data_IF_881522345890
#
_entry.id   IF_881522345890
#
_cell.length_a   1.000
_cell.length_b   1.000
_cell.length_c   1.000
_cell.angle_alpha   90.00
_cell.angle_beta   90.00
_cell.angle_gamma   90.00
#
_symmetry.space_group_name_H-M   'P 1'
#
loop_
_entity.id
_entity.type
_entity.pdbx_description
1 polymer ?
#
# COMPACT_ATOMS: atom_id res chain seq x y z
N UNK A 1 21.87 13.55 -3.29
CA UNK A 1 20.92 13.47 -2.33
C UNK A 1 19.53 13.72 -3.34
N UNK A 2 18.86 12.70 -2.60
CA UNK A 2 17.04 13.15 -3.78
C UNK A 2 16.49 13.33 -2.83
N UNK A 3 15.43 13.89 -2.35
CA UNK A 3 14.14 14.04 -1.86
C UNK A 3 13.33 12.72 -1.58
N UNK A 4 12.68 12.45 -0.81
CA UNK A 4 11.71 11.56 0.04
C UNK A 4 10.44 12.26 0.42
N UNK A 5 9.53 12.65 -0.99
CA UNK A 5 8.27 13.03 -0.84
C UNK A 5 7.31 12.16 -0.19
N UNK A 6 6.36 12.28 0.35
CA UNK A 6 5.39 12.01 0.65
C UNK A 6 3.86 12.21 0.12
N UNK A 7 3.11 12.06 -0.81
CA UNK A 7 1.83 13.17 -1.31
C UNK A 7 1.02 11.80 -0.48
N UNK A 8 0.10 12.91 0.29
CA UNK A 8 -1.28 12.57 1.53
C UNK A 8 -2.18 13.84 0.90
N UNK A 9 -2.81 12.74 1.29
CA UNK A 9 -4.55 13.15 1.73
C UNK A 9 -4.47 13.82 3.25
N UNK A 10 -4.71 15.12 3.50
CA UNK A 10 -5.41 15.69 4.68
C UNK A 10 -6.31 14.78 5.63
N UNK A 11 -7.26 14.39 4.51
CA UNK A 11 -8.41 13.18 5.10
C UNK A 11 -7.65 11.64 5.26
N UNK A 12 -6.60 11.52 4.63
CA UNK A 12 -6.68 9.79 5.22
C UNK A 12 -5.56 9.27 6.08
N UNK A 13 -5.17 9.97 6.86
CA UNK A 13 -4.46 9.54 7.91
C UNK A 13 -5.11 9.30 9.08
N UNK A 14 -4.66 7.58 9.25
CA UNK A 14 -4.90 6.44 10.89
C UNK A 14 -5.91 6.17 10.95
N UNK A 15 -5.21 4.81 11.57
CA UNK A 15 -5.70 3.61 12.41
C UNK A 15 -4.97 2.54 12.12
N UNK A 16 -4.52 2.18 13.71
CA UNK A 16 -3.42 0.83 13.90
C UNK A 16 -4.27 -0.32 12.75
N UNK A 17 -3.56 -0.51 11.60
CA UNK A 17 -4.04 -2.29 11.04
C UNK A 17 -2.77 -3.06 11.99
N UNK A 18 -3.27 -4.33 12.54
CA UNK A 18 -2.86 -5.07 12.95
C UNK A 18 -1.94 -6.05 12.35
N UNK A 19 -2.05 -7.39 12.55
CA UNK A 19 -0.81 -7.74 11.58
C UNK A 19 -1.36 -8.10 9.76
N UNK A 20 -0.90 -8.55 8.80
CA UNK A 20 -0.68 -8.40 7.36
C UNK A 20 -2.48 -9.43 7.58
N UNK A 21 -3.64 -8.76 7.12
CA UNK A 21 -4.90 -9.61 7.16
C UNK A 21 -4.71 -10.87 6.20
N UNK A 22 -4.02 -10.46 4.95
CA UNK A 22 -3.66 -11.40 4.13
C UNK A 22 -3.20 -12.61 4.41
N UNK A 23 -2.30 -13.64 5.52
CA UNK A 23 -1.83 -14.10 6.15
C UNK A 23 -2.37 -15.39 6.67
N UNK A 24 -3.60 -15.05 7.03
CA UNK A 24 -4.16 -15.54 8.37
C UNK A 24 -5.51 -16.11 7.26
N UNK A 25 -6.14 -17.34 7.91
CA UNK A 25 -7.09 -18.15 7.77
C UNK A 25 -8.66 -17.46 8.13
N UNK A 26 -9.69 -17.10 7.55
CA UNK A 26 -10.93 -16.77 7.84
C UNK A 26 -11.91 -17.69 8.77
N UNK A 27 -11.92 -17.55 9.93
CA UNK A 27 -12.66 -18.63 10.70
C UNK A 27 -13.63 -17.38 11.20
N UNK A 28 -15.26 -18.46 11.53
CA UNK A 28 -16.28 -17.59 12.37
C UNK A 28 -16.16 -16.97 13.86
N UNK A 29 -14.59 -17.02 14.18
CA UNK A 29 -14.49 -16.70 15.61
C UNK A 29 -14.16 -14.88 15.48
N UNK A 30 -13.76 -14.86 14.27
CA UNK A 30 -13.54 -13.46 13.64
C UNK A 30 -13.91 -12.17 13.74
N UNK A 31 -14.87 -12.05 14.14
CA UNK A 31 -16.23 -10.91 14.31
C UNK A 31 -15.65 -9.44 14.97
N UNK A 32 -15.18 -9.75 16.40
CA UNK A 32 -14.75 -8.85 17.12
C UNK A 32 -12.84 -8.56 16.83
N UNK A 33 -12.19 -9.36 16.43
CA UNK A 33 -10.77 -9.05 16.46
C UNK A 33 -10.23 -8.55 14.80
N UNK A 34 -11.40 -8.11 14.03
CA UNK A 34 -11.33 -7.40 13.10
C UNK A 34 -11.79 -5.90 12.83
N UNK A 35 -12.13 -5.58 13.79
CA UNK A 35 -12.41 -4.07 13.40
C UNK A 35 -11.56 -3.35 12.92
N UNK A 36 -9.99 -3.74 12.97
CA UNK A 36 -9.24 -3.42 12.09
C UNK A 36 -9.54 -3.05 10.99
N UNK A 37 -9.92 -4.03 9.92
CA UNK A 37 -9.62 -4.46 8.91
C UNK A 37 -10.68 -3.62 7.79
N UNK A 38 -11.50 -2.95 8.51
CA UNK A 38 -12.22 -2.01 7.65
C UNK A 38 -11.03 -1.05 6.72
N UNK A 39 -11.50 -1.25 5.48
CA UNK A 39 -10.46 -0.19 5.04
C UNK A 39 -11.32 1.34 4.62
N UNK A 40 -11.75 2.19 4.57
CA UNK A 40 -12.13 3.13 3.94
C UNK A 40 -11.22 4.04 2.91
N UNK A 41 -11.87 4.48 1.77
CA UNK A 41 -11.47 4.42 0.56
C UNK A 41 -12.45 5.72 0.31
N UNK A 42 -11.29 7.07 -0.15
CA UNK A 42 -11.88 8.16 -0.86
C UNK A 42 -11.57 8.20 -2.46
N UNK A 43 -12.81 7.68 -3.43
CA UNK A 43 -12.38 7.75 -4.42
C UNK A 43 -11.82 9.11 -5.12
N UNK A 44 -12.60 10.15 -4.60
CA UNK A 44 -12.24 11.62 -4.76
C UNK A 44 -10.98 12.28 -4.75
N UNK A 45 -10.44 11.62 -3.50
CA UNK A 45 -9.39 11.91 -2.87
C UNK A 45 -7.68 11.53 -3.95
N UNK A 46 -8.14 9.90 -4.14
CA UNK A 46 -7.64 8.95 -5.27
C UNK A 46 -7.59 9.84 -6.48
N UNK A 47 -8.87 10.67 -6.90
CA UNK A 47 -8.31 11.01 -8.28
C UNK A 47 -7.82 12.06 -8.66
N UNK A 48 -8.08 13.08 -7.50
CA UNK A 48 -7.21 14.33 -7.31
C UNK A 48 -5.74 14.39 -7.07
N UNK A 49 -5.50 13.16 -6.39
CA UNK A 49 -3.93 12.79 -6.41
C UNK A 49 -2.81 12.17 -7.87
N UNK A 50 -4.46 11.15 -8.13
CA UNK A 50 -3.65 10.75 -9.79
C UNK A 50 -3.30 11.74 -11.07
N UNK A 51 -4.42 13.40 -10.69
CA UNK A 51 -4.17 14.39 -11.56
C UNK A 51 -3.06 15.14 -11.19
N UNK A 52 -2.48 15.00 -9.57
CA UNK A 52 -1.22 15.49 -9.86
C UNK A 52 -0.19 14.86 -10.55
N UNK A 53 -0.17 13.58 -10.04
CA UNK A 53 0.99 12.59 -10.58
C UNK A 53 1.20 12.58 -11.88
N UNK A 54 0.07 12.60 -12.66
CA UNK A 54 0.01 12.54 -14.21
C UNK A 54 0.65 14.34 -14.54
N UNK A 55 0.42 15.26 -14.03
CA UNK A 55 0.70 16.66 -14.46
C UNK A 55 1.86 16.46 -13.69
N UNK A 56 2.56 16.19 -13.20
CA UNK A 56 3.68 16.33 -12.69
C UNK A 56 5.05 15.22 -13.68
N UNK A 57 4.58 14.15 -14.08
CA UNK A 57 5.35 13.60 -15.22
C UNK A 57 5.25 14.46 -16.16
N UNK A 58 4.15 14.89 -16.99
CA UNK A 58 3.94 15.57 -18.22
C UNK A 58 4.49 16.96 -18.37
N UNK A 59 4.50 17.77 -17.31
CA UNK A 59 5.06 18.98 -17.42
C UNK A 59 6.71 18.98 -17.28
N UNK A 60 7.23 18.16 -17.90
CA UNK A 60 8.50 18.17 -17.38
C UNK A 60 8.79 17.21 -16.06
N UNK A 61 9.01 16.12 -16.33
CA UNK A 61 9.12 15.03 -15.05
C UNK A 61 9.95 15.20 -13.86
N UNK A 62 8.90 15.59 -12.88
CA UNK A 62 9.01 16.06 -11.50
C UNK A 62 9.68 15.14 -10.66
N UNK A 63 9.42 14.02 -10.55
CA UNK A 63 9.69 13.18 -10.10
C UNK A 63 10.51 11.96 -10.48
N UNK A 64 11.79 11.06 -10.16
CA UNK A 64 11.89 10.00 -10.56
C UNK A 64 11.76 8.40 -10.58
N UNK A 65 11.16 8.39 -8.90
CA UNK A 65 10.15 7.16 -9.13
C UNK A 65 8.73 7.43 -8.28
N UNK A 66 8.08 6.09 -8.23
CA UNK A 66 6.96 6.43 -7.28
C UNK A 66 6.50 4.88 -6.89
N UNK A 67 6.20 4.73 -6.15
CA UNK A 67 5.60 3.73 -5.06
C UNK A 67 4.09 3.81 -4.47
N UNK A 68 3.31 3.56 -4.26
CA UNK A 68 1.92 3.12 -3.24
C UNK A 68 2.39 2.69 -1.97
N UNK A 69 1.43 3.36 -0.71
CA UNK A 69 2.12 2.31 0.41
C UNK A 69 0.58 1.78 0.81
N UNK A 70 1.18 0.09 0.16
CA UNK A 70 0.18 -0.84 0.77
C UNK A 70 0.12 -1.55 1.76
N UNK A 71 0.47 -2.76 1.72
CA UNK A 71 1.18 -3.87 3.06
C UNK A 71 2.10 -3.59 3.68
N UNK A 72 2.28 -3.53 4.97
CA UNK A 72 3.40 -2.24 5.99
C UNK A 72 3.55 -1.05 5.48
N UNK A 73 2.56 0.16 4.86
CA UNK A 73 2.67 1.23 4.94
C UNK A 73 4.09 1.76 4.41
N UNK A 74 4.53 2.59 5.01
CA UNK A 74 5.80 3.57 4.57
C UNK A 74 7.21 2.67 5.03
N UNK A 75 6.91 1.43 5.78
CA UNK A 75 8.16 0.48 6.23
C UNK A 75 8.36 -0.06 5.02
N UNK A 76 7.43 -0.14 4.18
CA UNK A 76 7.75 -1.26 2.78
C UNK A 76 8.09 -0.48 1.37
N UNK A 77 6.99 0.57 1.41
CA UNK A 77 7.04 1.66 0.15
C UNK A 77 8.53 2.45 0.47
N UNK A 78 8.97 2.55 1.38
CA UNK A 78 10.43 3.81 1.61
C UNK A 78 11.31 2.09 1.86
N UNK A 79 11.32 1.27 2.44
CA UNK A 79 12.47 0.03 2.31
C UNK A 79 12.32 -0.16 1.18
N UNK A 80 11.53 -0.55 -0.17
CA UNK A 80 11.60 -1.45 -1.11
C UNK A 80 11.98 -0.09 -2.19
N UNK A 81 11.91 1.19 -2.44
CA UNK A 81 12.66 2.59 -2.78
C UNK A 81 13.52 2.78 -2.66
N UNK A 82 14.30 2.25 -1.49
CA UNK A 82 15.13 2.94 -1.02
C UNK A 82 16.67 1.42 -0.65
N UNK A 83 15.73 0.45 -1.12
CA UNK A 83 16.66 -1.22 -1.41
C UNK A 83 18.32 -1.02 -1.48
N UNK A 84 18.73 -0.34 -2.25
CA UNK A 84 19.94 -0.11 -2.91
C UNK A 84 21.09 1.36 -2.62
N UNK A 85 19.82 2.11 -1.85
CA UNK A 85 20.67 3.41 -1.92
C UNK A 85 20.40 4.19 -0.50
N UNK A 86 19.67 3.19 0.35
CA UNK A 86 19.64 3.77 1.92
C UNK A 86 18.44 5.46 1.79
N UNK A 87 17.58 5.30 2.78
CA UNK A 87 17.00 6.32 2.95
C UNK A 87 17.05 6.94 4.43
N UNK A 88 16.95 8.23 4.70
CA UNK A 88 16.85 8.84 6.46
C UNK A 88 15.22 9.52 6.03
N UNK A 89 15.01 8.94 7.15
CA UNK A 89 12.92 9.30 7.08
C UNK A 89 12.58 10.25 8.27
N UNK A 90 12.29 11.64 8.82
CA UNK A 90 11.95 12.00 9.86
C UNK A 90 10.33 12.17 9.92
N UNK A 91 9.89 10.87 10.68
CA UNK A 91 8.79 10.58 10.82
C UNK A 91 7.51 11.97 11.46
N UNK A 92 8.01 12.66 12.50
CA UNK A 92 7.44 13.61 12.76
C UNK A 92 6.98 14.90 11.76
N UNK A 93 7.56 14.73 10.28
CA UNK A 93 6.79 15.68 9.40
C UNK A 93 6.37 15.10 8.47
N UNK A 94 5.67 13.67 9.01
CA UNK A 94 4.50 12.58 8.32
C UNK A 94 2.96 13.32 8.70
N UNK A 95 2.12 13.94 7.60
CA UNK A 95 1.04 14.53 8.07
C UNK A 95 -0.28 13.37 8.69
N UNK A 96 -0.40 13.54 9.90
CA UNK A 96 -1.28 12.62 10.41
C UNK A 96 -2.64 13.34 11.00
N UNK A 97 -3.74 12.33 11.21
CA UNK A 97 -5.28 13.06 11.53
C UNK A 97 -5.29 13.00 13.25
N UNK A 98 -4.94 12.26 13.36
CA UNK A 98 -5.02 11.63 15.25
C UNK A 98 -3.16 12.18 16.10
N UNK A 99 -3.20 13.05 17.25
CA UNK A 99 -1.94 13.25 17.51
C UNK A 99 -1.76 11.97 18.52
N UNK A 100 -1.06 12.05 18.75
CA UNK A 100 -0.31 10.86 20.02
C UNK A 100 -0.36 9.74 19.20
N UNK A 101 -0.04 9.24 18.02
CA UNK A 101 0.67 8.11 17.63
C UNK A 101 2.21 7.98 18.06
N UNK A 102 2.97 6.30 18.30
CA UNK A 102 3.74 6.14 18.41
C UNK A 102 4.54 6.67 17.23
N UNK A 103 6.08 6.53 17.16
CA UNK A 103 6.74 6.57 16.03
C UNK A 103 7.01 5.24 15.12
N UNK A 104 6.42 3.92 16.20
CA UNK A 104 6.27 2.63 15.21
C UNK A 104 5.10 2.51 14.26
N UNK A 105 4.02 3.25 14.84
CA UNK A 105 2.96 3.26 14.66
C UNK A 105 2.66 4.12 13.39
N UNK A 106 3.30 5.08 13.37
CA UNK A 106 3.68 6.01 12.01
C UNK A 106 4.01 5.36 11.15
N UNK A 107 5.57 4.55 11.18
CA UNK A 107 5.77 3.77 10.42
C UNK A 107 5.30 2.59 9.75
N UNK A 108 4.32 1.65 10.88
CA UNK A 108 4.09 0.63 9.94
C UNK A 108 1.87 1.23 9.39
N UNK A 109 1.98 1.89 9.71
CA UNK A 109 0.72 2.61 9.23
C UNK A 109 0.41 2.08 7.71
N UNK A 110 -1.01 1.15 7.19
CA UNK A 110 -1.17 0.89 6.16
C UNK A 110 -2.71 2.19 5.90
N UNK A 111 -2.09 3.42 6.14
CA UNK A 111 -3.35 4.31 6.06
C UNK A 111 -3.72 4.38 4.61
N UNK A 112 -4.49 4.52 3.87
CA UNK A 112 -4.83 4.51 2.32
C UNK A 112 -4.66 5.95 1.56
N UNK A 113 -4.92 5.76 0.43
CA UNK A 113 -3.96 7.06 -0.48
C UNK A 113 -2.82 7.47 -0.03
N UNK A 114 -1.70 6.61 0.03
CA UNK A 114 -0.90 7.27 0.73
C UNK A 114 0.11 7.12 -1.05
N UNK A 115 1.33 7.47 -1.33
CA UNK A 115 2.04 7.87 -2.22
C UNK A 115 3.21 8.59 -2.30
N UNK A 116 4.44 7.52 -1.61
CA UNK A 116 5.81 8.08 -2.20
C UNK A 116 6.70 8.78 -3.28
N UNK A 117 7.05 9.38 -3.49
CA UNK A 117 7.76 10.22 -4.44
C UNK A 117 9.64 9.99 -4.16
N UNK A 118 10.23 10.01 -5.18
CA UNK A 118 11.47 10.46 -5.21
C UNK A 118 11.51 11.57 -5.81
N UNK A 119 12.00 12.73 -5.58
CA UNK A 119 11.84 13.90 -6.18
C UNK A 119 13.22 14.68 -6.01
N UNK A 120 13.87 15.44 -7.42
CA UNK A 120 15.11 16.15 -7.43
C UNK A 120 15.03 17.60 -6.23
N UNK A 121 15.58 17.85 -5.58
CA UNK A 121 15.05 19.08 -5.28
C UNK A 121 15.05 20.65 -6.27
N UNK A 122 15.69 20.51 -6.94
CA UNK A 122 15.27 21.55 -7.52
C UNK A 122 13.64 21.14 -8.45
N UNK A 123 12.91 20.23 -8.11
CA UNK A 123 11.87 19.43 -8.77
C UNK A 123 10.54 20.29 -7.49
N UNK A 124 11.34 19.98 -6.12
CA UNK A 124 10.29 20.41 -5.30
C UNK A 124 9.07 21.01 -5.08
N UNK A 125 9.88 22.31 -5.33
CA UNK A 125 8.62 23.59 -5.48
C UNK A 125 7.67 23.42 -6.79
N UNK A 126 8.21 23.04 -7.59
CA UNK A 126 6.92 22.70 -8.29
C UNK A 126 5.75 21.78 -7.99
N UNK A 127 6.48 20.81 -7.69
CA UNK A 127 5.77 19.29 -6.99
C UNK A 127 4.59 19.96 -6.01
N UNK A 128 5.09 20.52 -4.92
CA UNK A 128 3.93 21.52 -4.34
C UNK A 128 3.23 22.41 -4.43
N UNK A 129 3.81 23.27 -5.46
CA UNK A 129 2.72 24.20 -6.77
C UNK A 129 1.77 23.78 -6.53
N UNK A 130 2.27 22.18 -7.23
CA UNK A 130 0.68 21.24 -8.50
C UNK A 130 0.20 20.71 -7.10
N UNK A 131 0.84 20.05 -6.22
CA UNK A 131 0.21 19.54 -5.62
C UNK A 131 -1.16 20.31 -4.76
N UNK A 132 -0.80 21.42 -4.65
CA UNK A 132 -1.44 22.51 -3.72
C UNK A 132 -2.92 23.59 -4.64
N UNK A 133 -2.38 23.07 -6.12
CA UNK A 133 -3.64 23.73 -6.66
C UNK A 133 -4.58 22.31 -7.20
N UNK A 134 -4.57 21.68 -6.65
CA UNK A 134 -5.13 20.30 -6.55
C UNK A 134 -5.65 19.75 -5.46
N UNK A 135 -5.47 20.82 -4.29
CA UNK A 135 -6.00 20.19 -3.16
C UNK A 135 -5.74 19.15 -2.52
N UNK A 136 -4.31 18.71 -2.77
CA UNK A 136 -3.64 17.44 -2.39
C UNK A 136 -2.31 17.79 -1.32
N UNK A 137 -2.07 17.67 -0.62
CA UNK A 137 -0.83 17.39 0.69
C UNK A 137 0.50 16.70 0.06
N UNK A 138 1.58 17.60 -0.16
CA UNK A 138 2.42 17.19 -0.11
C UNK A 138 3.51 17.53 0.67
N UNK A 139 4.37 16.86 1.17
CA UNK A 139 5.11 16.61 2.53
C UNK A 139 6.49 15.60 2.01
N UNK A 140 7.30 16.76 1.92
CA UNK A 140 9.04 16.51 2.42
C UNK A 140 9.08 15.62 3.58
N UNK A 141 9.54 14.15 3.63
CA UNK A 141 9.26 13.41 4.96
C UNK A 141 10.93 12.81 4.74
N UNK A 142 11.64 13.25 4.11
CA UNK A 142 13.11 12.54 3.99
C UNK A 142 14.17 12.70 2.77
N UNK A 143 15.20 11.88 3.00
CA UNK A 143 15.99 12.13 1.98
C UNK A 143 16.21 10.33 1.08
N UNK A 144 16.34 10.30 -0.18
CA UNK A 144 17.28 9.38 -0.51
C UNK A 144 19.20 9.51 0.04
N UNK A 145 19.66 9.16 0.56
CA UNK A 145 20.52 9.63 0.79
C UNK A 145 22.13 8.90 0.35
N UNK A 146 21.93 7.92 -0.04
CA UNK A 146 22.96 6.92 -0.48
C UNK A 146 23.80 6.50 0.62
N UNK A 147 23.36 6.29 1.56
CA UNK A 147 24.46 5.39 3.05
C UNK A 147 24.07 3.98 2.99
N UNK A 148 23.20 3.23 2.39
CA UNK A 148 22.68 2.03 2.40
C UNK A 148 21.98 1.84 3.37
N UNK A 149 21.17 2.84 4.41
CA UNK A 149 21.08 2.10 5.56
C UNK A 149 19.20 2.70 5.57
N UNK A 150 18.52 2.08 6.32
CA UNK A 150 17.20 2.91 6.94
C UNK A 150 17.12 3.57 7.75
N UNK A 151 17.71 4.59 8.27
CA UNK A 151 17.97 5.57 9.36
C UNK A 151 15.97 6.51 9.56
N UNK A 152 15.58 5.70 10.84
CA UNK A 152 14.59 6.29 11.25
C UNK A 152 14.64 7.72 12.23
N UNK A 153 14.48 8.98 11.84
CA UNK A 153 13.98 10.19 12.86
C UNK A 153 12.96 10.70 13.53
N UNK A 154 13.09 10.74 15.24
CA UNK A 154 11.63 10.82 15.44
C UNK A 154 11.90 12.24 16.32
N UNK A 155 11.29 13.59 16.16
CA UNK A 155 11.60 14.68 16.92
C UNK A 155 13.38 14.92 17.32
N UNK A 156 14.02 14.59 16.17
CA UNK A 156 15.56 14.75 16.40
C UNK A 156 16.52 13.52 16.65
N UNK A 157 15.54 12.16 17.25
CA UNK A 157 16.06 11.35 17.80
C UNK A 157 15.94 10.28 16.75
N UNK A 158 17.38 9.60 16.69
CA UNK A 158 17.14 8.32 16.30
C UNK A 158 16.54 6.82 16.79
N UNK A 159 15.26 6.36 16.42
CA UNK A 159 14.92 5.64 16.79
C UNK A 159 14.80 4.12 16.10
N UNK A 160 15.36 4.40 14.98
CA UNK A 160 15.73 2.85 14.07
C UNK A 160 16.66 3.14 13.00
N UNK A 161 17.90 2.42 13.06
CA UNK A 161 18.81 2.46 12.07
C UNK A 161 19.21 0.66 11.55
N UNK A 162 19.02 0.07 10.34
CA UNK A 162 19.25 -0.79 10.36
C UNK A 162 19.86 -1.18 8.50
N UNK A 163 20.53 -1.93 8.32
CA UNK A 163 21.45 -2.02 6.65
C UNK A 163 20.69 -2.69 5.97
N UNK A 164 20.12 -2.13 4.74
CA UNK A 164 19.42 -2.83 3.97
C UNK A 164 19.29 -3.71 3.49
N UNK A 165 20.71 -4.17 3.17
CA UNK A 165 20.97 -5.55 2.75
C UNK A 165 20.56 -6.34 3.90
N UNK A 166 20.39 -6.16 5.29
CA UNK A 166 19.98 -7.19 6.34
C UNK A 166 18.43 -7.21 6.06
N UNK A 167 17.49 -6.09 5.79
CA UNK A 167 16.29 -5.96 5.41
C UNK A 167 15.70 -7.05 4.69
N UNK A 168 16.14 -6.53 3.26
CA UNK A 168 16.26 -7.42 2.19
C UNK A 168 16.85 -8.76 1.67
N UNK A 169 17.70 -9.19 2.48
CA UNK A 169 18.75 -10.66 2.76
C UNK A 169 19.00 -10.97 3.80
N UNK A 170 18.75 -10.61 4.49
CA UNK A 170 18.88 -11.36 5.84
C UNK A 170 17.67 -12.50 6.35
N UNK A 171 16.89 -12.76 5.59
CA UNK A 171 16.16 -14.05 6.15
C UNK A 171 16.33 -15.22 5.32
N UNK A 172 16.32 -16.30 5.45
CA UNK A 172 17.02 -17.40 4.87
C UNK A 172 15.61 -17.95 4.52
N UNK A 173 15.64 -18.24 3.03
CA UNK A 173 14.04 -18.97 1.98
C UNK A 173 14.04 -19.84 2.71
N UNK A 174 12.73 -20.41 3.27
CA UNK A 174 12.49 -21.86 3.27
C UNK A 174 12.50 -22.63 2.09
N UNK A 175 12.65 -23.85 2.60
CA UNK A 175 12.67 -24.61 0.90
C UNK A 175 11.75 -25.49 1.74
N UNK A 176 10.26 -25.94 0.99
CA UNK A 176 9.13 -26.95 1.24
C UNK A 176 8.92 -27.90 0.28
N UNK A 177 8.44 -28.65 0.43
CA UNK A 177 8.51 -29.95 -0.81
C UNK A 177 6.97 -29.79 -0.69
N UNK A 178 6.39 -29.44 -2.01
CA UNK A 178 5.53 -29.83 -2.68
C UNK A 178 5.04 -31.49 -3.06
N UNK A 179 3.79 -31.81 -2.55
CA UNK A 179 3.38 -33.14 -3.21
C UNK A 179 2.27 -33.02 -4.12
N UNK A 180 2.16 -33.06 -5.26
CA UNK A 180 0.98 -33.18 -6.08
C UNK A 180 0.29 -34.37 -5.92
N UNK A 181 -1.14 -34.43 -5.52
CA UNK A 181 -2.08 -35.05 -5.63
C UNK A 181 -2.59 -34.74 -6.77
N UNK A 182 -3.02 -35.99 -8.08
CA UNK A 182 -3.96 -35.71 -9.13
C UNK A 182 -5.46 -35.95 -8.28
N UNK A 183 -6.16 -34.82 -8.50
CA UNK A 183 -7.87 -34.91 -7.85
C UNK A 183 -8.16 -35.62 -8.71
N UNK A 184 -8.59 -36.70 -8.04
CA UNK A 184 -10.03 -37.69 -8.94
C UNK A 184 -11.21 -37.14 -8.87
N UNK A 185 -11.27 -36.50 -9.87
CA UNK A 185 -12.38 -35.85 -10.26
C UNK A 185 -13.30 -36.68 -10.69
N UNK A 186 -14.59 -37.08 -10.29
CA UNK A 186 -15.49 -37.76 -10.22
C UNK A 186 -15.91 -37.48 -12.01
N UNK A 187 -16.22 -38.32 -12.85
CA UNK A 187 -16.83 -37.84 -14.36
C UNK A 187 -18.16 -37.59 -14.05
N UNK A 188 -18.54 -36.01 -14.03
CA UNK A 188 -19.74 -35.69 -14.02
C UNK A 188 -20.67 -36.03 -15.24
N UNK A 189 -21.09 -36.88 -14.53
CA UNK A 189 -22.59 -36.95 -15.36
C UNK A 189 -23.62 -36.63 -15.23
N UNK A 190 -23.76 -35.40 -16.13
CA UNK A 190 -24.92 -34.76 -15.76
C UNK A 190 -26.10 -35.11 -16.72
N UNK A 191 -26.56 -35.72 -15.67
CA UNK A 191 -28.43 -36.20 -16.29
C UNK A 191 -28.70 -35.03 -17.04
N UNK A 192 -29.17 -35.90 -18.36
CA UNK A 192 -30.28 -35.22 -19.21
C UNK A 192 -31.65 -34.82 -18.60
N UNK A 193 -31.74 -32.97 -18.46
CA UNK A 193 -33.03 -32.48 -18.03
C UNK A 193 -34.13 -33.20 -18.78
N UNK A 194 -35.26 -33.28 -18.03
CA UNK A 194 -36.29 -33.77 -18.08
C UNK A 194 -37.42 -32.38 -19.04
N UNK A 195 -36.64 -31.42 -18.52
CA UNK A 195 -37.50 -30.40 -19.08
C UNK A 195 -36.55 -29.38 -19.26
N UNK A 196 -35.69 -29.03 -20.71
CA UNK A 196 -34.77 -27.88 -21.21
C UNK A 196 -35.39 -26.58 -20.49
N UNK A 197 -36.51 -26.37 -20.36
CA UNK A 197 -37.13 -24.94 -20.72
C UNK A 197 -36.77 -24.32 -19.05
N UNK A 198 -37.62 -25.23 -18.17
CA UNK A 198 -36.94 -25.20 -16.58
C UNK A 198 -35.92 -25.42 -16.38
N UNK A 199 -34.80 -26.05 -16.99
CA UNK A 199 -33.48 -26.35 -16.33
C UNK A 199 -32.97 -24.77 -16.71
N UNK A 200 -32.79 -24.71 -18.50
CA UNK A 200 -32.39 -23.42 -18.62
C UNK A 200 -32.80 -21.81 -17.49
N UNK A 201 -34.03 -22.04 -17.33
CA UNK A 201 -34.27 -20.85 -16.54
C UNK A 201 -33.72 -20.92 -14.82
N UNK A 202 -33.65 -22.05 -14.66
CA UNK A 202 -32.75 -22.02 -13.08
C UNK A 202 -31.26 -22.49 -13.42
N UNK A 203 -30.92 -21.88 -14.28
CA UNK A 203 -29.37 -21.71 -15.02
C UNK A 203 -29.44 -20.28 -15.06
N UNK A 204 -30.19 -19.79 -15.68
CA UNK A 204 -30.55 -18.28 -16.08
C UNK A 204 -30.27 -17.48 -14.77
N UNK A 205 -30.82 -18.29 -13.86
CA UNK A 205 -31.29 -17.77 -12.48
C UNK A 205 -29.95 -17.68 -11.37
N UNK A 206 -28.94 -18.63 -11.76
CA UNK A 206 -27.63 -19.13 -10.79
C UNK A 206 -27.33 -17.78 -10.61
N UNK A 207 -27.01 -17.63 -9.27
CA UNK A 207 -25.41 -15.82 -8.95
C UNK A 207 -24.40 -16.36 -10.17
N UNK A 208 -24.08 -16.86 -10.42
CA UNK A 208 -22.76 -17.04 -11.36
C UNK A 208 -23.11 -17.20 -12.66
N UNK A 209 -23.90 -17.28 -13.12
CA UNK A 209 -24.62 -17.43 -14.95
C UNK A 209 -25.36 -16.12 -15.34
N UNK A 210 -26.27 -15.77 -14.06
CA UNK A 210 -27.81 -14.64 -14.16
C UNK A 210 -26.75 -13.07 -14.61
N UNK A 211 -27.35 -12.80 -15.51
CA UNK A 211 -27.11 -10.62 -15.63
C UNK A 211 -26.43 -10.12 -14.34
N UNK A 212 -25.46 -9.40 -14.41
CA UNK A 212 -25.02 -8.46 -13.30
C UNK A 212 -25.24 -7.19 -13.20
N UNK A 213 -26.11 -6.59 -14.13
CA UNK A 213 -26.78 -5.46 -14.22
C UNK A 213 -27.64 -5.25 -13.82
#
# INVERSE_FOLDING_TARGET
MIGLFLLVDVQAAMGFMGPPFPADVITDKHGDEFSHAVQIGNAITEKKMLDVILQARDCGPLYNAITDCGAGGLSSAVGEMGSHTGATVELDKVPLKYDGLKYAEIWISEAQERIVLSVAPENVAALLDLAAAEDVEATDIGVFDGSGKLTLLYQGHNVGSLDMEFIHDGLPSPIRQAVWQEPVLPRATVAEPTDYARTLCQLLAMPTLASKH
#
